data_IF_408711416474
#
_entry.id   IF_408711416474
#
_cell.length_a   1.000
_cell.length_b   1.000
_cell.length_c   1.000
_cell.angle_alpha   90.00
_cell.angle_beta   90.00
_cell.angle_gamma   90.00
#
_symmetry.space_group_name_H-M   'P 1'
#
loop_
_entity.id
_entity.type
_entity.pdbx_description
1 polymer ?
#
# COMPACT_ATOMS: atom_id res chain seq x y z
N UNK A 1 41.78 4.40 4.98
CA UNK A 1 42.39 4.91 6.18
C UNK A 1 41.61 6.09 6.94
N UNK A 2 41.25 7.55 6.27
CA UNK A 2 40.50 8.46 6.88
C UNK A 2 38.79 8.25 6.89
N UNK A 3 38.22 7.66 6.05
CA UNK A 3 37.08 6.81 6.00
C UNK A 3 36.48 6.41 6.92
N UNK A 4 37.52 5.72 7.47
CA UNK A 4 37.34 4.49 8.68
C UNK A 4 36.60 5.59 10.14
N UNK A 5 37.03 6.59 9.96
CA UNK A 5 36.73 7.64 10.92
C UNK A 5 35.29 7.92 11.14
N UNK A 6 34.41 7.69 9.94
CA UNK A 6 32.72 7.98 10.13
C UNK A 6 32.06 6.47 10.01
N UNK A 7 32.88 5.22 9.85
CA UNK A 7 32.39 4.00 9.99
C UNK A 7 32.83 3.62 11.66
N UNK A 8 33.00 4.52 12.20
CA UNK A 8 33.18 3.89 13.82
C UNK A 8 32.35 4.56 14.78
N UNK A 9 32.08 4.22 15.60
CA UNK A 9 31.11 5.05 16.54
C UNK A 9 31.76 6.07 17.50
N UNK A 10 33.55 6.48 17.46
CA UNK A 10 34.17 6.64 18.26
C UNK A 10 34.12 8.51 18.55
N UNK A 11 33.49 9.10 17.37
CA UNK A 11 33.36 10.45 17.19
C UNK A 11 31.87 11.20 17.71
N UNK A 12 31.92 11.75 18.89
CA UNK A 12 30.36 12.63 19.42
C UNK A 12 29.90 13.25 17.97
N UNK A 13 28.48 13.32 17.71
CA UNK A 13 27.46 13.16 17.30
C UNK A 13 27.34 14.64 16.07
N UNK A 14 28.18 16.03 16.84
CA UNK A 14 28.45 17.13 16.61
C UNK A 14 30.01 16.90 16.07
N UNK A 15 30.78 16.47 16.16
CA UNK A 15 31.87 16.39 15.64
C UNK A 15 31.79 15.67 14.11
N UNK A 16 31.14 14.26 14.18
CA UNK A 16 30.55 13.02 12.71
C UNK A 16 30.23 14.59 12.31
N UNK A 17 29.47 15.28 12.04
CA UNK A 17 27.92 15.75 11.83
C UNK A 17 28.80 17.21 10.99
N UNK A 18 30.27 17.55 11.54
CA UNK A 18 31.12 18.88 11.03
C UNK A 18 31.98 18.16 10.15
N UNK A 19 32.16 16.94 10.18
CA UNK A 19 33.22 16.45 9.17
C UNK A 19 32.46 15.59 8.25
N UNK A 20 31.39 15.16 8.24
CA UNK A 20 30.77 14.55 7.33
C UNK A 20 30.67 15.08 5.63
N UNK A 21 30.63 16.27 5.40
CA UNK A 21 30.94 16.63 4.17
C UNK A 21 32.37 16.75 3.44
N UNK A 22 33.51 16.42 4.07
CA UNK A 22 34.81 16.24 3.42
C UNK A 22 34.68 14.90 2.94
N UNK A 23 33.58 13.63 3.20
CA UNK A 23 33.33 12.41 2.72
C UNK A 23 32.34 12.41 1.98
N UNK A 24 31.69 13.68 1.22
CA UNK A 24 30.54 13.19 0.93
C UNK A 24 30.37 12.43 -0.42
N UNK A 25 31.59 12.46 -1.08
CA UNK A 25 32.40 11.23 -2.45
C UNK A 25 32.30 10.13 -1.77
N UNK A 26 32.31 9.55 -0.63
CA UNK A 26 32.38 8.00 -0.01
C UNK A 26 31.57 7.61 -0.40
N UNK A 27 31.08 6.02 -0.82
CA UNK A 27 30.14 5.19 -0.48
C UNK A 27 30.57 4.54 0.32
N UNK A 28 29.82 3.57 0.99
CA UNK A 28 30.09 2.59 1.83
C UNK A 28 29.56 0.98 1.05
N UNK A 29 30.16 0.34 0.51
CA UNK A 29 29.28 -0.91 0.14
C UNK A 29 29.38 -2.15 1.42
N UNK A 30 30.48 -2.54 1.44
CA UNK A 30 30.60 -3.84 2.41
C UNK A 30 31.52 -3.31 3.92
N UNK A 31 31.48 -2.02 4.11
CA UNK A 31 31.68 -1.79 5.63
C UNK A 31 30.89 -2.06 6.72
N UNK A 32 31.18 -2.96 7.78
CA UNK A 32 30.49 -2.91 8.89
C UNK A 32 29.95 -1.58 9.46
N UNK A 33 28.81 -0.98 9.55
CA UNK A 33 28.53 -0.28 10.67
C UNK A 33 27.61 -0.50 11.36
N UNK A 34 27.46 -1.60 11.61
CA UNK A 34 26.51 -2.02 12.91
C UNK A 34 26.69 -1.52 14.44
N UNK A 35 28.45 -1.23 14.56
CA UNK A 35 28.54 -0.44 15.88
C UNK A 35 27.88 1.41 15.91
N UNK A 36 27.65 2.15 14.64
CA UNK A 36 27.06 3.32 14.13
C UNK A 36 25.52 3.62 15.46
N UNK A 37 25.61 4.47 16.22
CA UNK A 37 24.35 4.62 16.44
C UNK A 37 23.41 5.02 15.18
N UNK A 38 21.97 5.19 15.71
CA UNK A 38 20.93 5.25 14.80
C UNK A 38 21.24 7.15 14.24
N UNK A 39 21.44 7.81 14.92
CA UNK A 39 21.79 9.30 14.28
C UNK A 39 22.44 8.89 13.39
N UNK A 40 24.05 8.51 13.73
CA UNK A 40 25.14 8.63 12.63
C UNK A 40 23.92 8.15 11.10
N UNK A 41 23.90 6.74 11.57
CA UNK A 41 23.44 6.13 10.33
C UNK A 41 22.24 7.03 9.24
N UNK A 42 21.51 7.22 9.81
CA UNK A 42 20.47 8.57 9.24
C UNK A 42 21.38 9.40 8.72
N UNK A 43 22.18 10.22 9.69
CA UNK A 43 23.05 11.39 8.76
C UNK A 43 23.92 10.79 7.33
N UNK A 44 24.73 9.50 7.41
CA UNK A 44 25.06 8.80 6.34
C UNK A 44 24.12 8.54 4.86
N UNK A 45 22.75 7.97 5.50
CA UNK A 45 21.83 7.67 4.54
C UNK A 45 21.41 9.41 3.89
N UNK A 46 21.28 10.22 4.72
CA UNK A 46 20.44 11.65 4.23
C UNK A 46 21.76 12.21 3.10
N UNK A 47 23.30 11.80 3.37
CA UNK A 47 24.20 11.99 2.51
C UNK A 47 24.59 11.23 1.82
N UNK A 48 23.24 9.90 1.27
CA UNK A 48 23.97 9.43 0.08
C UNK A 48 24.82 8.37 -0.05
N UNK A 49 25.36 8.16 1.25
CA UNK A 49 26.65 7.74 1.62
C UNK A 49 27.15 6.11 1.51
N UNK A 50 25.65 5.02 1.55
CA UNK A 50 25.42 3.99 1.94
C UNK A 50 24.98 3.05 0.72
N UNK A 51 25.50 1.96 -0.20
CA UNK A 51 25.24 1.88 -1.41
C UNK A 51 24.18 0.72 -0.95
N UNK A 52 23.31 0.49 -2.40
CA UNK A 52 22.22 -0.41 -2.77
C UNK A 52 22.99 -1.57 -2.97
N UNK A 53 23.11 -2.72 -2.32
CA UNK A 53 23.50 -4.12 -1.68
C UNK A 53 22.92 -4.56 -0.80
N UNK A 54 23.31 -6.59 -1.02
CA UNK A 54 22.77 -7.34 -0.47
C UNK A 54 23.35 -7.25 1.56
N UNK A 55 24.44 -6.77 0.99
CA UNK A 55 24.96 -6.41 2.87
C UNK A 55 24.87 -5.61 3.79
N UNK A 56 24.88 -4.19 2.66
CA UNK A 56 23.87 -2.98 3.60
C UNK A 56 22.73 -3.28 3.63
N UNK A 57 21.77 -4.11 3.15
CA UNK A 57 20.41 -4.48 2.96
C UNK A 57 20.26 -5.23 4.62
N UNK A 58 21.11 -6.31 5.07
CA UNK A 58 20.97 -6.73 6.26
C UNK A 58 21.70 -6.21 6.95
N UNK A 59 22.65 -5.67 6.63
CA UNK A 59 23.31 -5.03 8.29
C UNK A 59 22.34 -3.58 8.58
N UNK A 60 21.26 -2.86 7.90
CA UNK A 60 20.77 -2.05 8.51
C UNK A 60 19.32 -2.64 8.85
N UNK A 61 18.48 -3.91 8.73
CA UNK A 61 17.59 -4.15 9.32
C UNK A 61 17.48 -4.16 10.69
N UNK A 62 18.63 -4.24 11.52
CA UNK A 62 18.29 -4.11 13.35
C UNK A 62 18.27 -2.61 13.41
N UNK A 63 18.32 -1.84 12.62
CA UNK A 63 18.44 -0.35 12.94
C UNK A 63 16.74 0.44 12.57
N UNK A 64 15.88 -0.38 12.72
CA UNK A 64 14.71 -0.82 12.48
C UNK A 64 13.79 0.16 11.12
N UNK A 65 12.82 -0.35 11.37
CA UNK A 65 11.53 0.14 10.02
C UNK A 65 12.00 2.01 9.33
N UNK A 66 11.93 2.70 10.15
CA UNK A 66 12.49 3.81 9.80
C UNK A 66 13.41 4.33 8.81
N UNK A 67 15.13 3.74 9.46
CA UNK A 67 15.93 4.17 9.31
C UNK A 67 16.13 2.54 7.29
N UNK A 68 15.35 1.69 7.69
CA UNK A 68 15.91 0.86 6.44
C UNK A 68 14.63 1.43 5.70
N UNK A 69 13.28 2.04 5.65
CA UNK A 69 12.55 2.87 4.69
C UNK A 69 13.60 3.95 3.84
N UNK A 70 13.70 4.65 4.77
CA UNK A 70 14.71 6.01 4.49
C UNK A 70 15.72 5.46 3.12
N UNK A 71 16.83 4.30 3.97
CA UNK A 71 17.66 3.14 3.06
C UNK A 71 17.04 3.45 2.01
N UNK A 72 15.80 2.46 1.48
CA UNK A 72 15.16 1.93 0.54
C UNK A 72 15.07 3.28 -0.54
N UNK A 73 14.14 4.49 0.38
CA UNK A 73 14.00 5.60 -0.38
C UNK A 73 14.49 6.47 -1.03
N UNK A 74 16.25 6.40 -0.43
CA UNK A 74 17.53 6.56 -0.99
C UNK A 74 18.03 5.97 -2.16
N UNK A 75 17.86 5.15 -2.39
CA UNK A 75 18.21 4.32 -3.10
C UNK A 75 17.14 3.45 -3.78
N UNK A 76 15.83 3.88 -4.13
CA UNK A 76 14.66 3.45 -5.09
C UNK A 76 15.16 3.24 -6.21
N UNK A 77 15.76 3.96 -7.20
CA UNK A 77 15.79 3.49 -8.50
C UNK A 77 17.45 2.18 -8.49
N UNK A 78 17.66 1.56 -7.72
CA UNK A 78 18.13 0.55 -7.36
C UNK A 78 17.19 -0.63 -6.37
N UNK A 79 16.40 -0.48 -5.57
CA UNK A 79 15.73 -1.55 -4.73
C UNK A 79 14.18 -1.66 -5.37
N UNK A 80 13.62 -0.70 -6.41
CA UNK A 80 12.32 -1.05 -7.24
C UNK A 80 13.09 -2.08 -8.52
N UNK A 81 14.16 -2.03 -8.88
CA UNK A 81 14.33 -3.64 -10.10
C UNK A 81 13.96 -4.69 -9.04
N UNK A 82 14.42 -4.72 -7.76
CA UNK A 82 14.44 -6.31 -7.33
C UNK A 82 13.45 -5.94 -6.16
N UNK A 83 12.42 -5.65 -5.94
CA UNK A 83 11.47 -5.22 -4.93
C UNK A 83 11.16 -6.69 -3.81
N UNK A 84 11.04 -7.75 -4.68
CA UNK A 84 11.11 -9.34 -3.85
C UNK A 84 12.07 -9.78 -2.71
N UNK A 85 13.23 -9.04 -2.53
CA UNK A 85 14.12 -9.30 -2.34
C UNK A 85 14.31 -9.22 -0.43
N UNK A 86 13.58 -7.99 -0.15
CA UNK A 86 13.12 -7.75 0.99
C UNK A 86 12.12 -7.90 1.89
N UNK A 87 12.18 -8.68 2.69
CA UNK A 87 11.02 -9.03 3.85
C UNK A 87 10.26 -7.32 4.41
N UNK A 88 9.02 -7.27 3.77
CA UNK A 88 8.35 -6.34 4.74
C UNK A 88 7.62 -6.79 5.63
N UNK A 89 7.98 -5.59 6.92
CA UNK A 89 7.44 -5.94 8.11
C UNK A 89 5.81 -4.62 7.81
N UNK A 90 4.67 -4.76 8.36
CA UNK A 90 3.42 -3.51 8.82
C UNK A 90 4.10 -2.72 8.68
N UNK A 91 5.03 -2.40 9.37
CA UNK A 91 5.58 -1.14 9.79
C UNK A 91 6.52 -0.47 8.75
N UNK A 92 7.67 -1.07 8.22
CA UNK A 92 7.61 -0.80 6.74
C UNK A 92 7.18 -0.33 5.66
N UNK A 93 5.89 -1.20 5.74
CA UNK A 93 4.93 -1.08 4.48
C UNK A 93 4.07 0.47 4.92
N UNK A 94 3.70 0.67 5.90
CA UNK A 94 3.22 2.11 6.67
C UNK A 94 3.65 2.60 5.69
N UNK A 95 5.26 3.21 6.48
CA UNK A 95 6.14 3.90 5.69
C UNK A 95 6.07 4.46 4.45
N UNK A 96 6.65 3.36 3.68
CA UNK A 96 6.84 3.29 2.22
C UNK A 96 5.51 3.90 1.54
N UNK A 97 3.69 3.06 1.92
CA UNK A 97 2.79 4.06 1.67
C UNK A 97 2.74 5.21 1.37
N UNK A 98 2.90 5.50 2.86
CA UNK A 98 3.11 7.11 3.51
C UNK A 98 3.98 8.08 3.16
N UNK A 99 5.16 7.67 2.03
CA UNK A 99 5.83 8.53 1.68
C UNK A 99 6.17 9.09 0.74
N UNK A 100 6.21 10.56 0.27
CA UNK A 100 5.77 11.17 -0.73
C UNK A 100 7.02 10.96 -1.99
N UNK A 101 8.02 9.87 -1.78
CA UNK A 101 9.15 9.88 -2.27
C UNK A 101 8.56 9.32 -3.33
N UNK A 102 7.84 8.01 -3.03
CA UNK A 102 7.41 7.27 -4.11
C UNK A 102 6.06 7.96 -4.79
N UNK A 103 6.21 7.79 -6.38
CA UNK A 103 5.19 8.04 -6.74
C UNK A 103 3.85 7.08 -6.74
N UNK A 104 2.79 6.94 -7.34
CA UNK A 104 1.80 6.03 -7.53
C UNK A 104 1.97 4.87 -8.18
N UNK A 105 2.68 5.02 -9.32
CA UNK A 105 2.98 3.52 -10.13
C UNK A 105 5.01 3.27 -9.43
N UNK A 106 5.40 3.54 -8.62
CA UNK A 106 5.98 2.93 -7.93
C UNK A 106 6.01 2.29 -6.53
N UNK A 107 4.38 2.92 -5.89
CA UNK A 107 3.93 2.11 -5.12
C UNK A 107 2.84 0.98 -5.94
N UNK A 108 2.46 0.96 -6.93
CA UNK A 108 1.43 -0.31 -6.99
C UNK A 108 2.77 -1.20 -7.75
N UNK A 109 3.79 -1.12 -7.66
CA UNK A 109 4.80 -1.83 -7.65
C UNK A 109 5.22 -3.04 -6.56
N UNK A 110 4.46 -2.21 -5.63
CA UNK A 110 4.66 -2.74 -4.24
C UNK A 110 3.59 -3.86 -3.45
N UNK A 111 2.66 -3.58 -4.17
CA UNK A 111 1.16 -3.93 -4.09
C UNK A 111 1.39 -5.60 -3.88
N UNK A 112 2.41 -6.06 -4.42
CA UNK A 112 2.29 -7.40 -4.11
C UNK A 112 2.99 -8.27 -3.07
N UNK A 113 3.46 -7.17 -2.56
CA UNK A 113 4.22 -7.72 -1.49
C UNK A 113 3.25 -7.48 -0.09
N UNK A 114 2.17 -6.39 -0.25
CA UNK A 114 1.44 -6.61 0.80
C UNK A 114 0.61 -7.71 1.40
N UNK A 115 0.77 -8.40 2.38
CA UNK A 115 -0.02 -9.18 2.95
C UNK A 115 -1.36 -8.55 3.97
N UNK A 116 -2.04 -9.71 4.19
CA UNK A 116 -3.54 -9.35 5.03
C UNK A 116 -3.26 -8.74 6.15
N UNK A 117 -2.13 -9.53 7.35
CA UNK A 117 -1.87 -8.63 8.26
C UNK A 117 -0.78 -7.73 8.15
N UNK A 118 -0.73 -7.10 7.30
CA UNK A 118 -0.01 -5.62 7.65
C UNK A 118 -0.90 -4.79 7.44
N UNK A 119 -2.39 -5.32 7.02
CA UNK A 119 -3.54 -4.09 7.01
C UNK A 119 -4.19 -4.48 8.18
N UNK A 120 -4.02 -5.45 9.22
CA UNK A 120 -4.53 -5.41 10.63
C UNK A 120 -4.10 -4.46 10.99
N UNK A 121 -6.10 -3.64 11.94
CA UNK A 121 -6.11 -2.49 12.35
C UNK A 121 -4.89 -1.24 11.65
N UNK A 122 -4.63 -0.99 10.50
CA UNK A 122 -4.20 -0.59 9.75
C UNK A 122 -4.91 -0.08 8.90
N UNK A 123 -6.16 1.02 9.39
CA UNK A 123 -6.85 2.24 8.66
C UNK A 123 -5.85 2.61 7.64
N UNK A 124 -4.54 3.87 8.39
CA UNK A 124 -4.17 4.50 7.25
C UNK A 124 -3.39 3.95 6.21
N UNK A 125 -2.90 2.36 6.14
CA UNK A 125 -2.02 2.10 5.21
C UNK A 125 -3.58 1.56 4.22
N UNK A 126 -4.67 1.26 4.43
CA UNK A 126 -5.61 1.11 3.43
C UNK A 126 -6.49 1.88 2.91
N UNK A 127 -6.06 3.49 3.56
CA UNK A 127 -6.87 4.69 2.92
C UNK A 127 -5.61 5.30 1.55
N UNK A 128 -4.32 4.98 1.78
CA UNK A 128 -3.50 5.05 0.87
C UNK A 128 -3.17 4.06 -0.22
N UNK A 129 -3.11 2.87 -0.09
CA UNK A 129 -3.47 2.14 -1.12
C UNK A 129 -4.87 1.95 -1.99
N UNK A 130 -6.03 2.22 -0.97
CA UNK A 130 -7.00 2.12 -2.16
C UNK A 130 -6.77 3.43 -3.15
N UNK A 131 -6.37 4.42 -3.00
CA UNK A 131 -6.25 5.69 -3.81
C UNK A 131 -5.23 5.20 -5.01
N UNK A 132 -4.27 4.00 -4.00
CA UNK A 132 -2.64 3.36 -5.59
C UNK A 132 -3.92 2.67 -6.63
N UNK A 133 -4.96 1.69 -5.89
CA UNK A 133 -5.86 0.84 -6.82
C UNK A 133 -6.77 1.67 -7.46
N UNK A 134 -7.10 2.80 -6.94
CA UNK A 134 -7.94 3.74 -8.09
C UNK A 134 -7.38 3.91 -9.54
N UNK A 135 -5.73 4.59 -9.30
CA UNK A 135 -4.98 4.71 -10.62
C UNK A 135 -4.13 3.87 -11.56
N UNK A 136 -3.73 2.56 -10.45
CA UNK A 136 -2.85 1.65 -10.94
C UNK A 136 -3.91 0.02 -10.70
N UNK A 137 -3.99 -0.52 -12.26
CA UNK A 137 -4.82 -1.99 -12.19
C UNK A 137 -3.64 -2.62 -11.57
N UNK A 138 -3.81 -3.47 -10.31
CA UNK A 138 -2.97 -4.50 -10.14
C UNK A 138 -3.93 -5.63 -9.27
N UNK A 139 -3.24 -6.58 -9.71
CA UNK A 139 -4.11 -7.99 -9.59
C UNK A 139 -3.69 -8.13 -8.24
N UNK A 140 -4.22 -8.67 -6.89
CA UNK A 140 -4.57 -8.70 -5.68
C UNK A 140 -5.30 -9.97 -5.02
N UNK A 141 -4.38 -10.58 -3.82
CA UNK A 141 -4.79 -11.47 -3.56
C UNK A 141 -6.19 -11.14 -2.87
N UNK A 142 -7.54 -12.20 -3.24
CA UNK A 142 -8.95 -12.18 -2.92
C UNK A 142 -8.59 -11.26 -1.11
N UNK A 143 -8.18 -12.15 -0.32
CA UNK A 143 -8.21 -11.54 1.11
C UNK A 143 -7.41 -9.99 1.62
N UNK A 144 -6.05 -9.83 0.75
CA UNK A 144 -5.50 -8.72 0.93
C UNK A 144 -6.49 -7.53 0.58
N UNK A 145 -7.54 -7.69 -1.08
CA UNK A 145 -8.35 -7.13 -1.32
C UNK A 145 -9.35 -6.54 -0.35
N UNK A 146 -9.87 -7.74 0.23
CA UNK A 146 -11.22 -7.75 0.88
C UNK A 146 -10.46 -6.39 2.41
N UNK A 147 -9.45 -6.88 3.31
CA UNK A 147 -8.80 -5.98 4.00
C UNK A 147 -9.16 -4.43 3.76
N UNK A 148 -8.12 -4.28 2.56
CA UNK A 148 -8.24 -2.92 2.28
C UNK A 148 -9.63 -2.37 2.11
N UNK A 149 -10.61 -2.69 1.23
CA UNK A 149 -12.04 -2.73 1.23
C UNK A 149 -12.47 -2.52 2.51
N UNK A 150 -12.62 -3.43 3.91
CA UNK A 150 -13.25 -3.71 4.87
C UNK A 150 -12.95 -2.12 5.69
N UNK A 151 -11.46 -1.88 5.56
CA UNK A 151 -10.58 -0.96 6.17
C UNK A 151 -10.37 0.41 5.74
N UNK A 152 -10.89 0.66 4.72
CA UNK A 152 -10.79 2.00 4.25
C UNK A 152 -12.73 2.61 3.81
N UNK A 153 -12.47 3.84 4.30
CA UNK A 153 -13.86 4.62 4.44
C UNK A 153 -14.11 5.60 3.31
N UNK A 154 -13.26 5.33 2.10
CA UNK A 154 -13.45 5.87 0.43
C UNK A 154 -14.04 5.35 -0.40
N UNK A 155 -15.87 5.63 -0.46
CA UNK A 155 -17.05 4.93 -0.95
C UNK A 155 -16.95 5.11 -2.45
N UNK A 156 -15.90 6.00 -2.90
CA UNK A 156 -16.38 6.15 -4.10
C UNK A 156 -14.99 4.83 -4.64
N UNK A 157 -13.97 5.82 -4.19
CA UNK A 157 -12.96 4.49 -4.74
C UNK A 157 -13.07 2.83 -4.57
N UNK A 158 -13.69 2.59 -3.27
CA UNK A 158 -14.18 1.61 -2.77
C UNK A 158 -15.18 0.66 -3.81
N UNK A 159 -16.27 1.85 -4.39
CA UNK A 159 -16.93 1.17 -5.72
C UNK A 159 -16.42 1.03 -6.74
N UNK A 160 -15.24 2.07 -7.21
CA UNK A 160 -14.79 1.90 -8.08
C UNK A 160 -13.53 0.36 -8.45
N UNK A 161 -13.05 0.28 -7.60
CA UNK A 161 -12.14 -1.29 -7.56
C UNK A 161 -12.87 -2.27 -7.39
N UNK A 162 -14.19 -1.88 -6.62
CA UNK A 162 -15.41 -3.17 -7.00
C UNK A 162 -15.54 -3.16 -7.88
N UNK A 163 -16.34 -2.69 -8.76
CA UNK A 163 -16.39 -2.47 -10.16
C UNK A 163 -15.70 -3.15 -11.24
N UNK A 164 -14.21 -2.65 -11.32
CA UNK A 164 -12.96 -3.11 -11.52
C UNK A 164 -12.82 -4.49 -11.41
N UNK A 165 -12.94 -5.00 -10.63
CA UNK A 165 -12.38 -6.45 -10.09
C UNK A 165 -13.47 -7.54 -10.80
N UNK A 166 -14.84 -7.12 -10.62
CA UNK A 166 -16.00 -7.95 -11.09
C UNK A 166 -15.84 -7.95 -12.76
N UNK A 167 -15.57 -6.79 -13.17
CA UNK A 167 -15.53 -6.55 -14.85
C UNK A 167 -14.07 -7.74 -15.17
N UNK A 168 -12.80 -7.47 -14.39
CA UNK A 168 -11.74 -8.49 -14.83
C UNK A 168 -11.69 -9.96 -14.30
N UNK A 169 -12.63 -10.33 -13.51
CA UNK A 169 -12.61 -11.69 -12.95
C UNK A 169 -14.36 -12.44 -13.80
N UNK A 170 -13.89 -13.00 -14.95
CA UNK A 170 -14.99 -13.97 -15.41
C UNK A 170 -15.50 -14.75 -14.55
N UNK A 171 -15.05 -15.53 -13.68
CA UNK A 171 -15.08 -16.54 -12.53
C UNK A 171 -15.35 -16.24 -11.16
N UNK A 172 -15.33 -15.35 -11.03
CA UNK A 172 -16.33 -14.42 -10.12
C UNK A 172 -17.07 -15.31 -9.23
N UNK A 173 -17.17 -15.42 -8.28
CA UNK A 173 -18.74 -16.32 -7.67
C UNK A 173 -19.48 -15.08 -7.15
N UNK A 174 -21.02 -15.66 -6.60
CA UNK A 174 -21.40 -14.74 -6.25
C UNK A 174 -21.28 -14.50 -4.49
N UNK A 175 -20.76 -15.65 -3.77
CA UNK A 175 -20.23 -15.14 -2.42
C UNK A 175 -18.92 -15.09 -2.20
N UNK A 176 -18.50 -14.40 -3.33
CA UNK A 176 -16.96 -13.29 -3.32
C UNK A 176 -17.57 -11.96 -3.74
N UNK A 177 -18.57 -12.19 -4.43
CA UNK A 177 -19.22 -10.58 -4.92
C UNK A 177 -19.89 -9.89 -3.13
N UNK A 178 -20.42 -11.22 -2.53
CA UNK A 178 -21.38 -10.72 -1.21
C UNK A 178 -20.44 -10.17 -0.30
N UNK A 179 -18.96 -10.79 -0.37
CA UNK A 179 -17.67 -10.51 0.75
C UNK A 179 -17.79 -8.80 -0.11
N UNK A 180 -17.15 -8.43 -1.35
CA UNK A 180 -16.87 -7.23 -1.63
C UNK A 180 -18.03 -6.23 -0.99
N UNK A 181 -19.01 -6.69 -1.46
CA UNK A 181 -20.30 -5.79 -1.08
C UNK A 181 -20.82 -5.35 0.26
N UNK A 182 -20.50 -6.37 1.56
CA UNK A 182 -20.55 -6.08 2.77
C UNK A 182 -19.63 -5.71 2.90
N UNK A 183 -18.30 -5.34 2.46
CA UNK A 183 -17.49 -4.58 2.62
C UNK A 183 -17.71 -2.65 2.75
N UNK A 184 -18.64 -2.54 1.91
CA UNK A 184 -19.35 -1.01 1.50
C UNK A 184 -20.31 -0.78 2.80
N UNK A 185 -20.31 0.33 3.05
CA UNK A 185 -21.32 1.05 3.95
C UNK A 185 -22.80 0.88 4.20
N UNK A 186 -23.57 0.97 4.37
CA UNK A 186 -25.14 1.16 4.17
C UNK A 186 -24.98 2.52 3.53
N UNK A 187 -26.26 2.39 2.75
CA UNK A 187 -26.90 1.30 2.35
C UNK A 187 -26.59 -0.06 1.34
N UNK A 188 -25.06 0.32 0.98
CA UNK A 188 -24.98 -0.33 -0.46
C UNK A 188 -24.61 -1.68 0.26
N UNK A 189 -23.99 -2.14 1.34
CA UNK A 189 -23.68 -4.14 1.85
C UNK A 189 -25.35 -4.62 2.04
N UNK A 190 -26.33 -3.84 1.92
CA UNK A 190 -27.84 -4.50 1.87
C UNK A 190 -27.59 -5.37 0.05
N UNK A 191 -27.43 -4.84 -0.76
CA UNK A 191 -27.15 -5.77 -1.88
C UNK A 191 -27.11 -6.67 -2.07
N UNK A 192 -26.06 -7.03 -0.84
CA UNK A 192 -25.97 -8.51 -0.91
C UNK A 192 -26.68 -9.26 -0.31
N UNK A 193 -27.78 -8.85 0.51
CA UNK A 193 -28.78 -9.28 0.84
C UNK A 193 -29.95 -10.20 0.15
N UNK A 194 -30.46 -11.12 -0.13
CA UNK A 194 -31.39 -11.43 -0.86
C UNK A 194 -32.94 -11.56 -0.76
N UNK A 195 -33.49 -11.00 -1.70
CA UNK A 195 -34.90 -10.69 -1.48
C UNK A 195 -35.14 -8.85 -0.63
N UNK A 196 -34.47 -8.43 -0.44
CA UNK A 196 -34.14 -7.13 -0.13
C UNK A 196 -34.42 -5.72 -1.49
N UNK A 197 -34.39 -4.70 -1.03
CA UNK A 197 -34.95 -3.64 -1.65
C UNK A 197 -34.07 -2.49 -1.70
N UNK A 198 -32.36 -2.21 -1.24
CA UNK A 198 -31.84 -1.27 -1.10
C UNK A 198 -32.26 -0.31 -1.88
N UNK A 199 -31.99 1.05 -1.27
CA UNK A 199 -31.75 2.52 -1.99
C UNK A 199 -30.59 3.09 -1.73
N UNK A 200 -29.62 3.29 -2.63
CA UNK A 200 -28.28 3.94 -2.61
C UNK A 200 -28.44 4.96 -3.25
N UNK A 201 -27.70 6.27 -2.68
CA UNK A 201 -27.51 7.19 -3.30
C UNK A 201 -27.56 7.20 -4.79
N UNK A 202 -27.86 8.18 -5.45
CA UNK A 202 -27.67 8.51 -7.08
C UNK A 202 -26.45 8.74 -7.17
N UNK A 203 -25.51 8.32 -7.58
CA UNK A 203 -23.78 8.80 -7.87
C UNK A 203 -23.42 8.32 -9.32
N UNK A 204 -22.27 9.16 -9.77
CA UNK A 204 -21.69 8.07 -11.07
C UNK A 204 -21.46 6.33 -10.59
N UNK A 205 -20.28 6.62 -9.96
CA UNK A 205 -19.76 5.06 -9.11
C UNK A 205 -21.05 4.31 -8.74
N UNK A 206 -22.07 4.97 -7.87
CA UNK A 206 -23.34 3.90 -7.67
C UNK A 206 -23.87 3.50 -9.20
N UNK A 207 -24.31 4.24 -10.16
CA UNK A 207 -25.47 3.94 -11.39
C UNK A 207 -24.63 2.47 -11.86
N UNK A 208 -22.72 2.57 -12.00
CA UNK A 208 -21.94 1.48 -12.55
C UNK A 208 -22.04 0.78 -11.66
N UNK A 209 -21.71 0.84 -10.28
CA UNK A 209 -21.63 -0.42 -10.16
C UNK A 209 -23.52 -1.56 -10.33
N UNK A 210 -24.39 -0.91 -10.03
CA UNK A 210 -26.02 -1.42 -10.26
C UNK A 210 -26.08 -1.74 -11.99
N UNK A 211 -25.52 -1.16 -12.64
CA UNK A 211 -25.08 -1.35 -13.73
C UNK A 211 -24.10 -2.88 -14.25
N UNK A 212 -22.89 -3.24 -13.47
CA UNK A 212 -22.52 -4.33 -13.31
C UNK A 212 -23.10 -5.14 -13.20
N UNK A 213 -23.72 -5.06 -11.63
CA UNK A 213 -24.48 -6.29 -10.99
C UNK A 213 -26.05 -6.43 -11.58
N UNK A 214 -26.68 -5.71 -12.53
CA UNK A 214 -27.60 -6.13 -13.33
C UNK A 214 -26.75 -7.06 -14.63
N UNK A 215 -25.64 -6.64 -15.27
CA UNK A 215 -25.41 -7.15 -16.47
C UNK A 215 -24.50 -8.54 -16.33
N UNK A 216 -24.06 -9.25 -15.19
CA UNK A 216 -23.58 -10.47 -14.97
C UNK A 216 -24.65 -11.05 -14.11
N UNK A 217 -25.91 -10.62 -14.09
CA UNK A 217 -27.47 -10.93 -13.28
C UNK A 217 -27.32 -11.25 -11.82
N UNK A 218 -26.99 -10.31 -11.12
CA UNK A 218 -26.38 -10.70 -9.68
C UNK A 218 -27.52 -10.36 -9.47
N UNK A 219 -28.21 -8.87 -9.55
CA UNK A 219 -29.56 -8.63 -9.31
C UNK A 219 -30.50 -8.91 -10.07
N UNK A 220 -31.78 -8.31 -10.06
CA UNK A 220 -33.19 -8.54 -10.76
C UNK A 220 -32.95 -7.67 -11.57
N UNK A 221 -33.13 -6.42 -10.94
CA UNK A 221 -33.66 -5.03 -12.04
C UNK A 221 -32.97 -4.02 -10.83
N UNK A 222 -32.98 -2.85 -11.30
CA UNK A 222 -32.96 -1.17 -10.47
C UNK A 222 -33.95 -0.23 -11.13
N UNK A 223 -34.19 0.57 -10.45
CA UNK A 223 -35.01 2.01 -11.08
C UNK A 223 -34.35 2.96 -10.34
N UNK A 224 -33.83 3.70 -10.99
CA UNK A 224 -33.06 5.36 -10.71
C UNK A 224 -34.51 6.33 -11.01
N UNK A 225 -34.25 6.58 -9.38
CA UNK A 225 -35.18 7.75 -8.89
C UNK A 225 -34.77 8.94 -8.82
N UNK A 226 -34.70 10.21 -8.46
CA UNK A 226 -34.26 11.53 -8.48
C UNK A 226 -32.68 11.22 -7.64
N UNK A 227 -33.21 11.30 -6.71
CA UNK A 227 -31.71 11.21 -5.72
C UNK A 227 -30.90 9.48 -5.35
N UNK A 228 -31.86 8.72 -5.46
CA UNK A 228 -31.68 7.55 -5.29
C UNK A 228 -31.55 6.39 -6.41
N UNK A 229 -30.98 5.28 -6.22
CA UNK A 229 -30.75 4.17 -7.25
C UNK A 229 -31.70 2.91 -6.19
N UNK A 230 -33.08 2.39 -6.63
CA UNK A 230 -34.10 1.18 -5.63
C UNK A 230 -33.24 0.10 -6.56
N UNK A 231 -32.72 -1.04 -5.80
CA UNK A 231 -32.11 -2.13 -6.13
C UNK A 231 -33.24 -3.54 -5.64
N UNK A 232 -33.20 -4.25 -6.60
CA UNK A 232 -34.02 -5.11 -6.75
C UNK A 232 -33.14 -6.58 -6.50
N UNK A 233 -32.76 -7.23 -5.20
CA UNK A 233 -32.14 -8.42 -5.46
C UNK A 233 -32.60 -9.59 -5.24
N UNK A 234 -32.62 -10.47 -5.84
CA UNK A 234 -33.24 -11.87 -6.48
C UNK A 234 -33.72 -12.18 -4.61
N UNK A 235 -34.13 -12.99 -5.44
CA UNK A 235 -35.39 -14.28 -4.37
C UNK A 235 -34.35 -15.00 -4.25
N UNK A 236 -34.78 -15.73 -3.09
CA UNK A 236 -33.88 -17.15 -2.34
C UNK A 236 -34.94 -18.65 -3.23
#
# INVERSE_FOLDING_TARGET
MLHCLIATDSLPINVFKGILPIFKRWIFGEKDLSDLTSDKIRLLLQNSMIKYNEFNTKQLLPFGDEIFAQYLLNRKSEYLKIPSDISYSKDLVSILFGSTDLTIKEKSSLLPYVQADHLEDNRDLAEQIIVVLQQESVDLNHAVLCEILANSKRIEEKNHIINQTILKKDDLTEEEIDTFLKTLPEPYCVIAKRGKNPAIPKKDYSMQLVEILYNINYISSFTPEKDIIRIYTKKT
#
